data_IF_314749573039
#
_entry.id   IF_314749573039
#
_cell.length_a   1.000
_cell.length_b   1.000
_cell.length_c   1.000
_cell.angle_alpha   90.00
_cell.angle_beta   90.00
_cell.angle_gamma   90.00
#
_symmetry.space_group_name_H-M   'P 1'
#
loop_
_entity.id
_entity.type
_entity.pdbx_description
1 polymer ?
#
# COMPACT_ATOMS: atom_id res chain seq x y z
N UNK A 1 1.91 4.81 33.45
CA UNK A 1 2.31 4.64 33.17
C UNK A 1 1.76 4.43 32.54
N UNK A 2 1.92 4.78 32.14
CA UNK A 2 2.93 4.53 31.38
C UNK A 2 2.71 3.95 31.09
N UNK A 3 2.81 3.35 31.19
CA UNK A 3 3.12 2.70 30.77
C UNK A 3 3.46 2.68 31.11
N UNK A 4 3.17 2.85 31.18
CA UNK A 4 3.71 2.62 31.47
C UNK A 4 4.41 2.31 31.48
N UNK A 5 3.63 2.76 31.98
CA UNK A 5 4.23 2.81 30.76
C UNK A 5 4.35 2.64 29.89
N UNK A 6 3.98 3.01 29.32
CA UNK A 6 3.95 2.63 27.85
C UNK A 6 5.46 1.35 28.02
N UNK A 7 5.25 1.03 29.12
CA UNK A 7 6.73 0.04 29.05
C UNK A 7 6.51 -0.83 28.60
N UNK A 8 7.26 -1.33 27.12
CA UNK A 8 7.45 -2.14 26.38
C UNK A 8 6.90 -1.77 24.86
N UNK A 9 6.03 -0.99 25.20
CA UNK A 9 4.93 -0.25 24.05
C UNK A 9 5.54 0.64 23.41
N UNK A 10 5.88 1.24 22.11
CA UNK A 10 6.17 2.37 21.35
C UNK A 10 5.08 3.36 21.42
N UNK A 11 5.41 4.60 21.76
CA UNK A 11 4.45 5.48 21.24
C UNK A 11 3.87 5.52 20.05
N UNK A 12 2.40 5.60 19.71
CA UNK A 12 2.44 5.29 18.85
C UNK A 12 1.12 6.42 18.71
N UNK A 13 0.85 7.41 17.09
CA UNK A 13 -0.47 8.08 17.29
C UNK A 13 -0.67 8.00 15.43
N UNK A 14 -1.95 8.27 14.99
CA UNK A 14 -2.22 8.46 13.57
C UNK A 14 -2.16 9.70 13.31
N UNK A 15 -1.45 10.66 12.29
CA UNK A 15 -1.69 11.38 11.15
C UNK A 15 -0.91 11.47 9.81
N UNK A 16 -2.32 12.24 9.33
CA UNK A 16 -2.27 12.32 8.12
C UNK A 16 -2.57 10.70 7.09
N UNK A 17 -2.95 9.91 7.37
CA UNK A 17 -3.26 8.67 7.14
C UNK A 17 -2.04 8.03 7.24
N UNK A 18 -1.49 8.18 7.91
CA UNK A 18 0.18 7.34 9.18
C UNK A 18 -0.23 7.13 10.32
N UNK A 19 0.25 5.78 10.67
CA UNK A 19 0.63 5.57 11.96
C UNK A 19 2.04 5.86 12.06
N UNK A 20 2.16 6.83 13.19
CA UNK A 20 3.60 7.01 13.21
C UNK A 20 4.18 5.94 14.50
N UNK A 21 5.01 5.71 14.86
CA UNK A 21 6.06 4.51 15.75
C UNK A 21 7.22 5.09 15.88
N UNK A 22 7.74 5.19 17.19
CA UNK A 22 8.67 5.18 17.88
C UNK A 22 9.54 4.40 17.20
N UNK A 23 10.61 4.32 17.04
CA UNK A 23 11.55 2.80 17.32
C UNK A 23 13.19 3.58 17.64
N UNK A 24 13.80 2.29 17.59
CA UNK A 24 15.18 2.25 17.80
C UNK A 24 16.14 1.54 16.88
N UNK A 25 17.40 2.43 16.46
CA UNK A 25 17.73 1.23 15.57
C UNK A 25 18.97 0.43 16.12
N UNK A 26 19.52 -0.40 15.87
CA UNK A 26 20.56 -1.34 16.21
C UNK A 26 21.78 -0.65 17.13
N UNK A 27 22.15 0.68 16.34
CA UNK A 27 22.94 1.38 17.33
C UNK A 27 22.53 2.80 17.79
N UNK A 28 21.36 2.35 18.44
CA UNK A 28 20.82 3.17 19.19
C UNK A 28 20.24 4.13 18.89
N UNK A 29 20.19 4.81 17.75
CA UNK A 29 19.02 5.97 17.15
C UNK A 29 17.82 5.93 17.30
N UNK A 30 17.54 7.00 17.42
CA UNK A 30 15.61 7.17 17.69
C UNK A 30 15.21 7.65 16.22
N UNK A 31 14.17 7.11 15.67
CA UNK A 31 13.63 7.79 14.43
C UNK A 31 12.00 7.08 14.64
N UNK A 32 11.39 7.65 13.56
CA UNK A 32 10.00 7.38 13.54
C UNK A 32 9.33 6.63 12.41
N UNK A 33 9.14 5.65 12.45
CA UNK A 33 8.33 5.36 11.28
C UNK A 33 6.91 4.86 11.43
N UNK A 34 6.91 5.60 9.97
CA UNK A 34 5.52 5.75 9.24
C UNK A 34 4.79 4.57 8.44
N UNK A 35 3.64 3.73 9.29
CA UNK A 35 2.91 2.74 8.40
C UNK A 35 1.79 3.53 8.15
N UNK A 36 1.35 2.78 6.77
CA UNK A 36 -0.22 2.98 6.41
C UNK A 36 -0.92 2.38 7.40
N UNK A 37 -2.18 4.03 7.78
CA UNK A 37 -2.70 3.27 9.09
C UNK A 37 -3.97 2.41 8.29
N UNK A 38 -4.40 1.50 9.07
CA UNK A 38 -5.02 0.28 8.72
C UNK A 38 -6.50 0.48 8.63
N UNK A 39 -7.06 1.66 9.18
CA UNK A 39 -8.36 2.27 9.12
C UNK A 39 -8.22 2.70 7.38
N UNK A 40 -7.24 3.61 6.87
CA UNK A 40 -7.53 4.11 5.36
C UNK A 40 -7.00 3.23 4.69
N UNK A 41 -6.43 2.12 4.48
CA UNK A 41 -6.43 0.93 4.16
C UNK A 41 -7.06 0.24 3.48
N UNK A 42 -7.94 -0.07 4.39
CA UNK A 42 -8.88 -0.95 4.17
C UNK A 42 -9.97 0.25 3.65
N UNK A 43 -10.49 0.89 3.84
CA UNK A 43 -11.36 2.13 3.43
C UNK A 43 -11.25 1.79 1.87
N UNK A 44 -9.52 2.46 1.15
CA UNK A 44 -9.23 2.82 0.09
C UNK A 44 -9.50 1.22 -0.63
N UNK A 45 -9.03 0.19 -0.39
CA UNK A 45 -9.37 -1.72 -0.34
C UNK A 45 -10.99 -1.10 -0.87
N UNK A 46 -12.09 -1.37 -0.37
CA UNK A 46 -13.46 -1.28 -0.36
C UNK A 46 -13.39 -0.65 -1.04
N UNK A 47 -13.30 0.52 -1.74
CA UNK A 47 -13.64 1.41 -2.53
C UNK A 47 -12.98 1.01 -3.80
N UNK A 48 -11.74 0.70 -3.88
CA UNK A 48 -11.16 -0.30 -4.97
C UNK A 48 -12.21 -1.38 -5.59
N UNK A 49 -12.61 -1.88 -4.86
CA UNK A 49 -13.13 -3.34 -4.79
C UNK A 49 -14.82 -3.20 -5.38
N UNK A 50 -15.34 -2.48 -5.01
CA UNK A 50 -16.64 -1.62 -5.78
C UNK A 50 -16.63 -1.11 -6.62
N UNK A 51 -15.49 -0.30 -7.36
CA UNK A 51 -15.19 0.22 -8.41
C UNK A 51 -14.93 -0.73 -9.46
N UNK A 52 -13.94 -1.95 -9.21
CA UNK A 52 -13.87 -3.10 -10.11
C UNK A 52 -14.74 -3.68 -10.26
N UNK A 53 -16.29 -4.28 -9.34
CA UNK A 53 -17.31 -4.77 -9.53
C UNK A 53 -17.81 -4.38 -10.64
N UNK A 54 -18.17 -2.52 -10.63
CA UNK A 54 -18.72 -1.98 -11.48
C UNK A 54 -18.05 -1.92 -12.71
N UNK A 55 -16.57 -1.86 -12.97
CA UNK A 55 -16.24 -2.03 -13.95
C UNK A 55 -15.80 -3.52 -14.78
N UNK A 56 -16.07 -4.44 -13.84
CA UNK A 56 -15.99 -6.02 -14.39
C UNK A 56 -15.98 -6.11 -15.85
N UNK A 57 -16.89 -5.65 -16.62
CA UNK A 57 -17.23 -6.18 -17.95
C UNK A 57 -16.93 -5.59 -19.17
N UNK A 58 -15.71 -4.01 -18.69
CA UNK A 58 -15.03 -3.43 -19.26
C UNK A 58 -13.58 -4.38 -20.05
N UNK A 59 -13.35 -4.00 -21.04
CA UNK A 59 -12.20 -4.77 -21.45
C UNK A 59 -10.94 -4.71 -19.87
N UNK A 60 -10.44 -5.97 -20.34
CA UNK A 60 -9.33 -6.24 -19.32
C UNK A 60 -8.23 -4.62 -19.57
N UNK A 61 -7.80 -4.25 -20.98
CA UNK A 61 -6.89 -3.40 -20.48
C UNK A 61 -7.08 -2.38 -19.77
N UNK A 62 -8.71 -1.77 -20.32
CA UNK A 62 -8.84 -0.51 -19.36
C UNK A 62 -9.20 -0.57 -17.98
N UNK A 63 -9.52 -1.51 -17.07
CA UNK A 63 -9.35 -2.55 -16.31
C UNK A 63 -7.87 -2.12 -15.54
N UNK A 64 -6.86 -2.35 -16.16
CA UNK A 64 -5.36 -2.31 -15.89
C UNK A 64 -5.08 -0.91 -15.82
N UNK A 65 -5.22 -0.49 -16.66
CA UNK A 65 -4.99 1.07 -16.72
C UNK A 65 -5.44 1.81 -15.67
N UNK A 66 -6.59 1.69 -15.49
CA UNK A 66 -7.46 2.41 -14.21
C UNK A 66 -6.53 2.12 -12.88
N UNK A 67 -6.67 0.35 -12.50
CA UNK A 67 -5.81 -0.23 -11.14
C UNK A 67 -4.28 1.00 -11.69
N UNK A 68 -3.79 1.09 -12.41
CA UNK A 68 -2.28 1.53 -12.00
C UNK A 68 -2.07 2.54 -11.90
N UNK A 69 -3.57 3.24 -11.93
CA UNK A 69 -3.51 4.91 -11.65
C UNK A 69 -3.82 5.19 -10.31
N UNK A 70 -4.61 3.86 -9.40
CA UNK A 70 -4.65 3.73 -8.26
C UNK A 70 -3.74 3.69 -7.60
N UNK A 71 -2.54 2.38 -8.09
CA UNK A 71 -1.94 1.99 -7.33
C UNK A 71 -0.15 3.51 -7.38
N UNK A 72 -0.25 3.82 -8.63
CA UNK A 72 0.49 4.84 -8.78
C UNK A 72 0.18 6.06 -7.66
N UNK A 73 -0.96 6.75 -7.94
CA UNK A 73 -1.31 7.64 -6.74
C UNK A 73 -0.97 7.02 -5.16
N UNK A 74 -1.63 5.75 -4.91
CA UNK A 74 -1.35 5.20 -3.72
C UNK A 74 0.34 5.50 -3.01
N UNK A 75 0.80 5.40 -4.55
CA UNK A 75 2.63 4.56 -4.22
C UNK A 75 3.27 6.32 -4.02
N UNK A 76 2.61 7.33 -4.40
CA UNK A 76 3.13 8.66 -4.22
C UNK A 76 3.15 9.64 -3.02
N UNK A 77 2.07 9.05 -2.51
CA UNK A 77 1.78 9.17 -1.03
C UNK A 77 2.21 8.25 0.12
N UNK A 78 2.16 7.22 -0.07
CA UNK A 78 2.33 6.10 0.87
C UNK A 78 3.79 5.39 0.43
N UNK A 79 4.66 5.88 -0.08
CA UNK A 79 5.76 5.02 -0.52
C UNK A 79 7.19 6.20 -0.03
N UNK A 80 7.04 5.81 1.66
CA UNK A 80 7.75 6.38 1.85
C UNK A 80 8.90 5.26 3.23
N UNK A 81 10.25 5.55 3.83
CA UNK A 81 10.58 4.78 4.13
C UNK A 81 10.34 4.17 5.10
N UNK A 82 10.18 2.93 5.51
CA UNK A 82 9.34 2.01 6.60
C UNK A 82 8.35 1.81 6.41
N UNK A 83 8.11 1.89 5.21
CA UNK A 83 6.31 1.25 4.49
C UNK A 83 6.06 0.38 3.81
N UNK A 84 7.40 0.48 3.28
CA UNK A 84 7.64 -0.78 2.17
C UNK A 84 6.32 -1.95 2.16
N UNK A 85 6.27 -2.93 3.14
CA UNK A 85 5.29 -3.40 3.35
C UNK A 85 3.88 -3.35 2.95
N UNK A 86 3.37 -2.46 3.45
CA UNK A 86 1.87 -1.84 3.93
C UNK A 86 1.88 -1.69 2.14
N UNK A 87 2.77 -0.70 1.49
CA UNK A 87 2.44 -0.26 -0.04
C UNK A 87 2.47 -1.53 -1.02
N UNK A 88 3.38 -2.54 -0.85
CA UNK A 88 3.50 -4.28 -1.36
C UNK A 88 1.97 -5.09 -0.82
N UNK A 89 1.60 -4.66 -0.24
CA UNK A 89 0.31 -5.28 1.04
C UNK A 89 -0.61 -4.93 -0.06
N UNK A 90 -1.16 -2.95 -0.55
CA UNK A 90 -1.86 -2.73 -1.06
C UNK A 90 -2.03 -3.60 -2.75
N UNK A 91 -0.64 -3.60 -3.11
CA UNK A 91 -0.54 -4.02 -4.38
C UNK A 91 -1.14 -5.58 -4.38
N UNK A 92 -0.75 -5.74 -3.39
CA UNK A 92 -1.88 -7.61 -3.42
C UNK A 92 -2.80 -7.58 -3.43
N UNK A 93 -3.86 -6.78 -2.29
CA UNK A 93 -5.02 -6.64 -2.32
C UNK A 93 -5.49 -6.19 -3.37
N UNK A 94 -5.15 -5.17 -4.10
CA UNK A 94 -5.50 -4.98 -5.46
C UNK A 94 -6.13 -6.06 -6.10
N UNK A 95 -4.62 -6.96 -6.50
CA UNK A 95 -4.69 -8.11 -7.27
C UNK A 95 -5.85 -8.89 -7.03
N UNK A 96 -5.78 -9.24 -5.96
CA UNK A 96 -7.11 -10.20 -5.37
C UNK A 96 -7.97 -9.54 -5.65
N UNK A 97 -8.73 -8.74 -5.30
CA UNK A 97 -9.83 -7.84 -6.19
C UNK A 97 -10.37 -8.11 -7.27
N UNK A 98 -8.83 -7.46 -7.68
CA UNK A 98 -9.35 -7.86 -9.57
C UNK A 98 -9.43 -8.85 -9.87
N UNK A 99 -8.78 -10.31 -9.34
CA UNK A 99 -9.36 -11.51 -9.62
C UNK A 99 -10.42 -11.95 -9.79
N UNK A 100 -11.45 -11.42 -8.21
CA UNK A 100 -12.15 -11.61 -7.73
C UNK A 100 -13.48 -10.77 -8.47
N UNK A 101 -13.09 -9.66 -9.42
CA UNK A 101 -13.96 -9.40 -10.52
C UNK A 101 -14.25 -9.43 -11.26
N UNK A 102 -12.69 -10.20 -12.03
CA UNK A 102 -12.95 -11.05 -13.36
C UNK A 102 -13.32 -12.29 -13.43
N UNK A 103 -13.30 -12.98 -11.89
CA UNK A 103 -13.70 -14.32 -12.19
C UNK A 103 -15.31 -13.91 -11.91
N UNK A 104 -16.23 -12.57 -11.59
CA UNK A 104 -17.89 -12.47 -11.88
C UNK A 104 -18.22 -11.65 -13.08
N UNK A 105 -17.34 -12.37 -14.15
CA UNK A 105 -17.67 -11.46 -15.09
C UNK A 105 -18.71 -12.72 -15.93
N UNK A 106 -18.30 -13.54 -15.96
CA UNK A 106 -19.44 -14.67 -16.39
C UNK A 106 -19.42 -16.08 -15.41
N UNK A 107 -20.64 -16.75 -15.30
CA UNK A 107 -20.51 -17.87 -14.57
C UNK A 107 -19.57 -19.17 -15.11
N UNK A 108 -18.71 -19.27 -16.01
CA UNK A 108 -17.65 -19.94 -16.75
C UNK A 108 -16.23 -20.07 -15.64
N UNK A 109 -16.11 -19.09 -14.97
CA UNK A 109 -15.07 -19.35 -14.33
C UNK A 109 -14.01 -18.32 -13.79
N UNK A 110 -13.53 -19.51 -12.47
CA UNK A 110 -12.37 -18.62 -12.03
C UNK A 110 -11.61 -18.25 -12.73
N UNK A 111 -10.93 -16.95 -12.42
CA UNK A 111 -9.17 -16.87 -13.59
C UNK A 111 -8.60 -17.71 -12.47
N UNK A 112 -7.67 -17.89 -12.54
CA UNK A 112 -6.27 -18.72 -12.63
C UNK A 112 -5.32 -17.57 -11.60
N UNK A 113 -5.18 -18.13 -10.11
CA UNK A 113 -3.64 -17.33 -9.89
C UNK A 113 -2.94 -16.86 -11.01
N UNK A 114 -2.09 -17.84 -11.44
CA UNK A 114 -1.06 -17.91 -12.38
C UNK A 114 -1.79 -17.18 -14.01
N UNK A 115 -2.76 -17.10 -14.02
CA UNK A 115 -3.64 -15.88 -15.16
C UNK A 115 -3.23 -14.69 -14.14
N UNK A 116 -3.84 -14.31 -12.99
CA UNK A 116 -3.81 -13.20 -12.24
C UNK A 116 -2.51 -12.50 -12.76
N UNK A 117 -1.76 -13.63 -12.00
CA UNK A 117 0.02 -13.19 -11.82
C UNK A 117 0.26 -12.55 -13.19
N UNK A 118 0.48 -12.85 -14.15
CA UNK A 118 0.86 -12.32 -15.64
C UNK A 118 -0.17 -11.11 -15.70
N UNK A 119 -1.33 -11.24 -15.20
CA UNK A 119 -2.35 -9.51 -15.56
C UNK A 119 -1.82 -8.59 -14.81
N UNK A 120 -0.92 -9.18 -13.50
CA UNK A 120 -0.90 -7.94 -12.65
C UNK A 120 0.99 -7.75 -12.97
N UNK A 121 1.52 -8.62 -13.92
CA UNK A 121 2.89 -7.79 -13.90
C UNK A 121 2.40 -7.74 -14.85
N UNK A 122 1.81 -7.38 -15.99
CA UNK A 122 1.62 -6.73 -17.47
C UNK A 122 1.23 -5.22 -17.08
N UNK A 123 -0.03 -5.06 -16.61
CA UNK A 123 -0.22 -3.98 -15.59
C UNK A 123 -0.23 -2.72 -14.82
N UNK A 124 -0.08 -3.66 -13.76
CA UNK A 124 0.08 -3.32 -12.66
C UNK A 124 1.70 -2.97 -11.81
N UNK A 125 2.11 -1.20 -11.64
CA UNK A 125 3.50 -1.29 -11.47
C UNK A 125 3.38 -1.85 -9.89
N UNK A 126 4.93 -1.99 -9.75
CA UNK A 126 5.29 -2.44 -8.18
C UNK A 126 6.02 -0.93 -8.21
N UNK A 127 5.48 -0.52 -6.70
CA UNK A 127 5.47 0.86 -6.12
C UNK A 127 7.15 1.04 -5.20
N UNK A 128 8.01 1.44 -5.48
CA UNK A 128 9.28 1.55 -5.12
C UNK A 128 9.44 2.86 -4.31
N UNK A 129 9.98 3.10 -3.20
CA UNK A 129 10.34 3.58 -1.98
C UNK A 129 10.92 4.83 -2.48
N UNK A 130 10.27 5.99 -3.11
CA UNK A 130 10.49 7.56 -3.65
C UNK A 130 11.08 8.64 -3.23
N UNK A 131 10.65 8.09 -1.62
CA UNK A 131 10.65 9.45 -0.57
C UNK A 131 12.17 9.15 0.09
N UNK A 132 13.20 9.93 0.14
CA UNK A 132 14.22 9.80 0.27
C UNK A 132 14.04 9.50 2.26
N UNK A 133 15.35 9.05 2.97
CA UNK A 133 15.36 9.14 4.55
C UNK A 133 15.46 10.75 5.10
N UNK A 134 14.63 10.85 5.83
CA UNK A 134 14.35 12.13 6.60
C UNK A 134 16.07 12.43 6.62
N UNK A 135 16.90 11.62 7.12
CA UNK A 135 18.48 12.20 7.38
C UNK A 135 19.04 12.19 6.28
N UNK A 136 18.94 11.46 5.22
CA UNK A 136 19.22 11.90 3.82
C UNK A 136 18.98 13.07 3.43
N UNK A 137 17.79 13.78 3.26
CA UNK A 137 17.21 14.77 3.10
C UNK A 137 18.28 16.22 4.02
N UNK A 138 18.47 15.42 4.79
CA UNK A 138 18.69 16.97 5.84
C UNK A 138 20.27 16.88 5.84
N UNK A 139 20.93 15.96 5.24
CA UNK A 139 22.23 15.94 4.93
C UNK A 139 22.47 16.43 3.28
N UNK A 140 21.89 17.03 2.75
CA UNK A 140 21.58 17.32 1.40
C UNK A 140 21.40 18.55 1.62
N UNK A 141 20.10 19.32 2.41
CA UNK A 141 20.48 20.27 2.68
C UNK A 141 21.17 21.20 3.21
N UNK A 142 21.83 20.59 4.57
CA UNK A 142 23.17 21.17 5.16
C UNK A 142 24.31 20.39 5.46
N UNK A 143 24.96 20.30 4.55
CA UNK A 143 26.52 19.32 4.49
C UNK A 143 27.18 19.83 5.20
#
# INVERSE_FOLDING_TARGET
>A
MRKARGEGKPETFTFLGFRHIARMTRQGRFWVQRITDNKKMTAKLKSVKAELMRRRHLPVPEQGRWLASVIRGHGAYYAVPGNAEAVQAFRYHVTRHWRFALSRRSQKGRVTWERMSRLARRYLPTTRIRHPWPEARFAARYP
#
